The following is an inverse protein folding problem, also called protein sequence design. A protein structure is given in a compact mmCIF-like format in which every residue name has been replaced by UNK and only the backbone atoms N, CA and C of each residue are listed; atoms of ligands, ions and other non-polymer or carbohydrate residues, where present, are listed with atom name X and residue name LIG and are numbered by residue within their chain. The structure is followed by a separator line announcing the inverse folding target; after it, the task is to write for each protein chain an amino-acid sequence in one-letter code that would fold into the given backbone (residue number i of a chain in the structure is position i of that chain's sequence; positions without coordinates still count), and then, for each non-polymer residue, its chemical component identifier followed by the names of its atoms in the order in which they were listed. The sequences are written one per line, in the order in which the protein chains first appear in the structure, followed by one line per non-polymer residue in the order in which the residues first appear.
data_IF_799816129858
#
_entry.id   IF_799816129858
#
_cell.length_a   1.000
_cell.length_b   1.000
_cell.length_c   1.000
_cell.angle_alpha   90.00
_cell.angle_beta   90.00
_cell.angle_gamma   90.00
#
_symmetry.space_group_name_H-M   'P 1'
#
loop_
_entity.id
_entity.type
_entity.pdbx_description
1 polymer ?
#
# COMPACT_ATOMS: atom_id res chain seq x y z
N UNK A 1 -10.28 -34.40 -23.25
CA UNK A 1 -8.98 -34.03 -22.76
C UNK A 1 -8.70 -33.76 -23.81
N UNK A 2 -7.23 -32.91 -24.08
CA UNK A 2 -6.14 -32.17 -24.80
C UNK A 2 -4.76 -32.59 -25.26
N UNK A 3 -3.95 -32.42 -25.62
CA UNK A 3 -2.23 -32.83 -25.80
C UNK A 3 -2.07 -34.58 -25.54
N UNK A 4 -0.77 -34.68 -25.33
CA UNK A 4 -0.07 -36.09 -25.49
C UNK A 4 -0.83 -37.12 -24.88
N UNK A 5 -1.48 -37.06 -24.30
CA UNK A 5 -2.47 -37.75 -23.06
C UNK A 5 -4.05 -37.99 -23.42
N UNK A 6 -4.04 -37.33 -24.75
CA UNK A 6 -5.83 -37.63 -24.86
C UNK A 6 -6.35 -39.37 -25.28
N UNK A 7 -5.27 -39.80 -26.04
CA UNK A 7 -5.49 -41.18 -25.81
C UNK A 7 -5.86 -41.97 -24.40
N UNK A 8 -5.11 -41.25 -23.44
CA UNK A 8 -5.30 -42.23 -22.30
C UNK A 8 -6.92 -41.91 -21.77
N UNK A 9 -6.99 -40.55 -21.67
CA UNK A 9 -8.76 -39.94 -21.48
C UNK A 9 -9.87 -40.73 -22.45
N UNK A 10 -9.50 -40.80 -23.82
CA UNK A 10 -10.66 -41.23 -24.69
C UNK A 10 -10.59 -42.86 -24.40
N UNK A 11 -9.87 -43.80 -24.01
CA UNK A 11 -10.24 -45.11 -23.63
C UNK A 11 -10.47 -44.94 -22.22
N UNK A 12 -11.21 -44.13 -21.40
CA UNK A 12 -12.19 -43.98 -19.96
C UNK A 12 -13.06 -44.58 -20.40
N UNK A 13 -14.07 -45.32 -19.61
CA UNK A 13 -15.10 -45.39 -19.55
C UNK A 13 -16.10 -45.05 -18.27
N UNK A 14 -17.36 -44.66 -18.06
CA UNK A 14 -18.00 -44.43 -17.33
C UNK A 14 -17.70 -45.82 -15.94
N UNK A 15 -17.13 -45.38 -14.70
CA UNK A 15 -17.15 -46.46 -13.66
C UNK A 15 -15.92 -46.51 -13.99
N UNK A 16 -14.70 -46.03 -14.61
CA UNK A 16 -13.56 -46.61 -14.37
C UNK A 16 -12.37 -46.02 -12.96
N UNK A 17 -11.98 -46.69 -12.54
CA UNK A 17 -11.04 -46.19 -11.59
C UNK A 17 -10.08 -45.43 -11.95
N UNK A 18 -9.86 -44.06 -11.60
CA UNK A 18 -8.22 -43.39 -12.15
C UNK A 18 -7.53 -42.98 -10.82
N UNK A 19 -6.26 -43.02 -10.64
CA UNK A 19 -5.79 -42.40 -9.76
C UNK A 19 -4.79 -41.18 -10.52
N UNK A 20 -5.18 -40.18 -9.70
CA UNK A 20 -4.45 -38.74 -10.45
C UNK A 20 -3.02 -38.54 -8.96
N UNK A 21 -1.80 -38.73 -9.43
CA UNK A 21 -0.79 -38.09 -8.71
C UNK A 21 -0.13 -37.05 -9.03
N UNK A 22 -0.17 -35.90 -8.38
CA UNK A 22 0.17 -34.38 -8.33
C UNK A 22 1.89 -34.85 -7.88
N UNK A 23 2.54 -34.19 -8.26
CA UNK A 23 3.55 -34.01 -7.40
C UNK A 23 4.48 -32.47 -8.31
N UNK A 24 4.52 -31.76 -6.58
CA UNK A 24 4.55 -30.50 -6.40
C UNK A 24 6.38 -30.61 -6.53
N UNK A 25 7.12 -30.15 -7.23
CA UNK A 25 8.70 -29.93 -7.36
C UNK A 25 9.34 -28.49 -7.24
N UNK A 26 9.94 -28.15 -6.26
CA UNK A 26 10.43 -26.71 -5.90
C UNK A 26 11.58 -26.98 -6.61
N UNK A 27 11.88 -25.80 -7.69
CA UNK A 27 13.28 -26.04 -8.07
C UNK A 27 14.09 -25.28 -6.84
N UNK A 28 15.20 -25.67 -6.58
CA UNK A 28 16.08 -24.50 -5.52
C UNK A 28 15.67 -24.63 -4.06
N UNK A 29 14.86 -25.36 -3.99
CA UNK A 29 14.45 -26.18 -2.39
C UNK A 29 15.22 -27.15 -1.84
N UNK A 30 15.87 -27.19 -0.96
CA UNK A 30 16.93 -27.98 -0.62
C UNK A 30 16.84 -28.75 1.03
N UNK A 31 15.51 -28.34 1.43
CA UNK A 31 15.46 -28.51 3.11
C UNK A 31 14.53 -28.44 3.35
N UNK A 32 13.73 -28.95 4.42
CA UNK A 32 12.16 -28.56 5.32
C UNK A 32 11.13 -29.35 4.21
N UNK A 33 10.22 -29.32 5.45
CA UNK A 33 8.62 -29.31 5.16
C UNK A 33 7.90 -28.47 4.90
N UNK A 34 7.45 -28.35 3.43
CA UNK A 34 6.55 -26.89 3.11
C UNK A 34 5.32 -27.32 4.52
N UNK A 35 5.09 -26.37 4.95
CA UNK A 35 3.96 -25.77 5.37
C UNK A 35 2.90 -25.17 4.77
N UNK A 36 2.88 -24.60 4.38
CA UNK A 36 1.85 -23.60 3.56
C UNK A 36 2.85 -22.94 1.58
N UNK A 37 1.94 -23.15 1.14
CA UNK A 37 2.08 -22.30 -0.56
C UNK A 37 1.49 -21.52 -1.04
N UNK A 38 1.59 -20.40 -1.73
CA UNK A 38 0.96 -20.23 -2.25
C UNK A 38 1.52 -19.62 -3.41
N UNK A 39 0.60 -19.52 -4.76
CA UNK A 39 0.47 -19.37 -6.35
C UNK A 39 0.85 -18.06 -6.67
N UNK A 40 1.85 -17.28 -7.07
CA UNK A 40 1.66 -15.83 -7.96
C UNK A 40 2.77 -16.16 -9.40
N UNK A 41 2.72 -14.84 -9.68
CA UNK A 41 2.90 -14.51 -11.40
C UNK A 41 3.08 -12.96 -11.49
N UNK A 42 4.38 -12.30 -11.95
CA UNK A 42 5.33 -12.94 -11.93
C UNK A 42 6.43 -12.92 -10.90
N UNK A 43 7.43 -13.06 -10.61
CA UNK A 43 8.43 -12.15 -9.58
C UNK A 43 8.65 -10.88 -9.93
N UNK A 44 8.29 -9.69 -9.13
CA UNK A 44 8.97 -8.10 -9.48
C UNK A 44 10.29 -7.99 -9.21
N UNK A 45 10.76 -8.56 -7.89
CA UNK A 45 11.76 -8.31 -7.60
C UNK A 45 12.66 -9.54 -7.14
N UNK A 46 13.80 -9.51 -7.50
CA UNK A 46 14.74 -10.65 -6.94
C UNK A 46 15.90 -10.10 -6.60
N UNK A 47 17.28 -10.56 -5.86
CA UNK A 47 18.18 -9.87 -4.91
C UNK A 47 18.15 -8.02 -5.53
N UNK A 48 17.05 -7.43 -5.00
CA UNK A 48 16.76 -6.35 -4.74
C UNK A 48 16.52 -5.63 -5.94
N UNK A 49 16.64 -6.06 -7.03
CA UNK A 49 16.87 -5.41 -8.43
C UNK A 49 15.28 -5.65 -9.46
N UNK A 50 14.95 -5.15 -9.94
CA UNK A 50 13.20 -5.09 -10.67
C UNK A 50 13.39 -6.10 -12.01
N UNK A 51 12.63 -6.96 -11.50
CA UNK A 51 13.06 -8.26 -13.02
C UNK A 51 12.19 -7.29 -14.14
N UNK A 52 12.21 -7.98 -15.19
CA UNK A 52 11.84 -7.73 -16.47
C UNK A 52 10.29 -8.59 -16.53
N UNK A 53 9.96 -7.54 -16.49
CA UNK A 53 8.21 -8.23 -16.54
C UNK A 53 7.27 -8.31 -17.81
N UNK A 54 7.56 -7.75 -18.92
CA UNK A 54 7.14 -6.63 -19.84
C UNK A 54 6.91 -8.13 -20.63
N UNK A 55 7.93 -8.79 -20.78
CA UNK A 55 7.30 -10.08 -21.91
C UNK A 55 7.14 -11.33 -21.41
N UNK A 56 6.55 -11.08 -19.84
CA UNK A 56 5.84 -12.21 -19.54
C UNK A 56 4.67 -12.46 -19.88
N UNK A 57 3.92 -11.75 -19.87
CA UNK A 57 1.82 -11.64 -20.37
C UNK A 57 1.30 -10.24 -20.31
N UNK A 58 0.40 -10.44 -21.52
CA UNK A 58 0.29 -9.24 -22.16
C UNK A 58 -0.38 -8.42 -21.15
N UNK A 59 -1.26 -8.91 -20.04
CA UNK A 59 -1.92 -8.35 -19.00
C UNK A 59 -1.18 -7.66 -18.07
N UNK A 60 0.05 -7.89 -17.63
CA UNK A 60 1.38 -7.51 -17.09
C UNK A 60 1.27 -6.16 -17.02
N UNK A 61 1.29 -6.03 -18.69
CA UNK A 61 1.40 -4.13 -19.06
C UNK A 61 0.45 -3.64 -18.82
N UNK A 62 -0.46 -3.85 -18.31
CA UNK A 62 -2.14 -3.07 -18.41
C UNK A 62 -2.21 -2.42 -17.16
N UNK A 63 -2.76 -1.44 -16.81
CA UNK A 63 -2.85 -0.55 -15.71
C UNK A 63 -4.17 -1.21 -15.23
N UNK A 64 -3.89 -1.94 -13.75
CA UNK A 64 -5.15 -2.79 -13.19
C UNK A 64 -4.93 -2.59 -11.29
N UNK A 65 -5.93 -2.74 -11.11
CA UNK A 65 -5.63 -3.66 -9.57
C UNK A 65 -4.64 -4.61 -9.37
N UNK A 66 -3.98 -4.10 -8.66
CA UNK A 66 -2.11 -5.37 -8.28
C UNK A 66 -2.95 -5.95 -6.76
N UNK A 67 -2.10 -7.07 -6.37
CA UNK A 67 -1.49 -7.48 -4.98
C UNK A 67 -0.28 -7.97 -5.02
N UNK A 68 0.35 -7.68 -4.29
CA UNK A 68 2.11 -8.10 -3.99
C UNK A 68 2.32 -8.45 -2.97
N UNK A 69 3.08 -9.20 -2.48
CA UNK A 69 4.10 -9.64 -1.25
C UNK A 69 5.12 -9.60 -1.36
N UNK A 70 6.10 -9.13 -0.28
CA UNK A 70 7.87 -8.92 -0.76
C UNK A 70 8.15 -9.05 0.40
N UNK A 71 9.81 -9.48 0.90
CA UNK A 71 10.41 -8.85 1.82
C UNK A 71 11.51 -8.58 1.77
N UNK A 72 12.62 -8.13 2.68
CA UNK A 72 13.44 -7.38 2.72
C UNK A 72 14.70 -8.18 3.11
N UNK A 73 16.08 -8.09 2.59
CA UNK A 73 17.11 -8.60 2.83
C UNK A 73 17.51 -9.76 3.97
N UNK A 74 16.92 -9.23 4.89
CA UNK A 74 17.13 -9.71 6.29
C UNK A 74 15.98 -10.73 6.86
N UNK A 75 15.16 -10.40 6.36
CA UNK A 75 13.78 -11.44 6.24
C UNK A 75 13.34 -11.26 7.46
N UNK A 76 12.81 -9.56 8.46
CA UNK A 76 12.53 -9.47 8.93
C UNK A 76 11.28 -8.54 8.93
N UNK A 77 11.14 -7.82 7.95
CA UNK A 77 9.58 -7.21 7.09
C UNK A 77 8.99 -7.90 6.29
N UNK A 78 7.84 -8.19 6.39
CA UNK A 78 6.95 -8.62 5.64
C UNK A 78 6.37 -7.44 4.50
N UNK A 79 6.49 -7.34 3.54
CA UNK A 79 5.40 -5.84 2.93
C UNK A 79 3.64 -6.52 1.82
N UNK A 80 3.00 -6.70 2.39
CA UNK A 80 1.77 -7.07 1.66
C UNK A 80 1.05 -5.46 1.02
N UNK A 81 0.94 -5.73 0.14
CA UNK A 81 0.72 -4.39 -1.37
C UNK A 81 -0.81 -4.78 -1.71
N UNK A 82 -1.94 -4.06 -1.78
CA UNK A 82 -2.89 -3.66 -2.76
C UNK A 82 -3.02 -2.45 -3.00
N UNK A 83 -2.88 -1.89 -4.45
CA UNK A 83 -3.21 -1.19 -5.57
C UNK A 83 -3.85 -0.92 -6.17
N UNK A 84 -5.13 -0.46 -5.40
CA UNK A 84 -6.69 0.24 -6.57
C UNK A 84 -6.35 0.21 -7.83
N UNK A 85 -7.79 -0.01 -8.91
CA UNK A 85 -7.39 0.53 -10.28
C UNK A 85 -8.74 0.36 -10.59
N UNK A 86 -8.61 0.36 -12.37
CA UNK A 86 -10.02 0.41 -12.81
C UNK A 86 -11.56 1.27 -12.19
N UNK A 87 -10.92 2.67 -11.46
CA UNK A 87 -11.51 4.00 -10.91
C UNK A 87 -11.12 5.32 -11.82
N UNK A 88 -11.80 6.44 -11.24
CA UNK A 88 -11.71 7.42 -11.55
C UNK A 88 -10.39 8.20 -10.83
N UNK A 89 -10.01 7.33 -9.49
CA UNK A 89 -9.17 7.95 -8.42
C UNK A 89 -7.75 7.71 -8.83
N UNK A 90 -8.04 5.72 -9.31
CA UNK A 90 -6.88 4.98 -9.30
C UNK A 90 -7.21 4.58 -11.03
N UNK A 91 -5.72 4.80 -11.71
CA UNK A 91 -6.13 3.01 -13.13
C UNK A 91 -5.67 2.17 -12.30
N UNK A 92 -4.81 2.12 -11.43
CA UNK A 92 -3.81 0.98 -10.69
C UNK A 92 -2.08 1.18 -11.66
N UNK A 93 -1.67 0.61 -11.13
CA UNK A 93 -0.20 0.30 -11.88
C UNK A 93 0.15 -0.79 -12.99
N UNK A 94 1.09 -0.94 -13.59
CA UNK A 94 1.77 -1.95 -14.57
C UNK A 94 2.41 -2.36 -13.52
N UNK A 95 2.96 -3.79 -14.06
CA UNK A 95 3.93 -4.76 -13.10
C UNK A 95 5.17 -4.04 -12.98
N UNK A 96 5.91 -3.32 -13.75
CA UNK A 96 6.71 -2.57 -13.57
C UNK A 96 6.82 -1.19 -12.39
N UNK A 97 5.91 -0.85 -12.22
CA UNK A 97 5.44 0.51 -11.41
C UNK A 97 5.72 -0.44 -9.94
N UNK A 98 4.62 -1.87 -9.78
CA UNK A 98 4.48 -2.69 -8.97
C UNK A 98 6.00 -3.08 -8.59
N UNK A 99 6.66 -3.02 -9.12
CA UNK A 99 7.98 -3.84 -8.83
C UNK A 99 8.79 -2.71 -8.29
N UNK A 100 8.28 -1.49 -9.18
CA UNK A 100 9.49 -0.37 -8.07
C UNK A 100 8.94 0.18 -7.11
N UNK A 101 7.45 0.07 -6.42
CA UNK A 101 7.14 0.39 -5.06
C UNK A 101 7.50 -0.48 -4.81
N UNK A 102 7.26 -2.12 -4.73
CA UNK A 102 8.13 -3.10 -3.40
C UNK A 102 9.38 -2.75 -3.43
N UNK A 103 10.18 -2.38 -4.17
CA UNK A 103 11.70 -1.60 -3.92
C UNK A 103 12.21 -0.41 -2.33
N UNK A 104 10.97 0.55 -3.43
CA UNK A 104 10.94 1.95 -2.69
C UNK A 104 10.37 1.15 -0.63
N UNK A 105 9.41 0.33 -1.15
CA UNK A 105 8.92 -0.51 -0.20
C UNK A 105 10.12 -0.87 1.08
N UNK A 106 11.02 -1.39 0.30
CA UNK A 106 12.41 -2.05 1.18
C UNK A 106 12.17 -3.36 0.86
N UNK A 107 11.26 -3.89 -0.27
CA UNK A 107 12.16 -5.59 -0.77
C UNK A 107 13.09 -5.40 -1.75
N UNK A 108 13.58 -6.80 -0.92
CA UNK A 108 14.62 -7.44 -1.58
C UNK A 108 14.19 -8.55 -2.69
N UNK A 109 12.48 -9.45 -2.25
CA UNK A 109 12.11 -10.53 -3.11
C UNK A 109 10.49 -9.65 -2.89
N UNK A 110 9.99 -9.82 -4.26
CA UNK A 110 8.26 -9.44 -4.34
C UNK A 110 7.45 -10.27 -5.88
N UNK A 111 6.84 -10.74 -5.36
CA UNK A 111 6.00 -11.23 -6.26
C UNK A 111 4.48 -10.64 -6.12
N UNK A 112 4.27 -10.69 -7.81
CA UNK A 112 2.71 -10.24 -8.11
C UNK A 112 1.84 -11.78 -7.34
N UNK A 113 0.78 -11.45 -6.95
CA UNK A 113 -0.52 -12.18 -7.13
C UNK A 113 -1.53 -12.08 -8.08
N UNK A 114 -2.67 -12.60 -7.87
CA UNK A 114 -4.15 -12.37 -8.48
C UNK A 114 -4.22 -10.99 -8.19
N UNK A 115 -4.99 -10.36 -9.31
CA UNK A 115 -5.17 -8.75 -9.41
C UNK A 115 -6.56 -8.35 -9.69
N UNK A 116 -6.83 -7.48 -10.41
CA UNK A 116 -8.50 -6.73 -10.37
C UNK A 116 -9.01 -6.62 -9.46
N UNK A 117 -10.34 -7.72 -9.58
CA UNK A 117 -11.63 -7.92 -8.92
C UNK A 117 -11.12 -8.56 -7.62
N UNK A 118 -9.75 -9.48 -7.53
CA UNK A 118 -9.31 -10.05 -6.41
C UNK A 118 -8.59 -9.65 -5.56
N UNK A 119 -8.36 -8.41 -5.82
CA UNK A 119 -7.53 -7.41 -5.26
C UNK A 119 -8.40 -6.73 -4.02
N UNK A 120 -7.46 -7.41 -2.78
CA UNK A 120 -8.69 -7.02 -1.43
C UNK A 120 -7.82 -6.61 -0.50
N UNK A 121 -7.57 -6.13 0.36
CA UNK A 121 -6.87 -5.88 1.82
C UNK A 121 -7.99 -6.04 2.86
N UNK A 122 -7.93 -6.52 3.66
CA UNK A 122 -8.53 -6.51 4.94
C UNK A 122 -8.17 -6.81 6.16
N UNK A 123 -8.45 -5.66 7.39
CA UNK A 123 -7.95 -5.60 8.24
C UNK A 123 -9.19 -5.80 9.58
N UNK A 124 -8.80 -6.98 10.35
CA UNK A 124 -9.23 -7.33 11.51
C UNK A 124 -9.76 -5.75 12.47
N UNK A 125 -10.91 -5.46 12.68
CA UNK A 125 -11.58 -4.24 13.26
C UNK A 125 -11.90 -3.45 12.08
N UNK A 126 -10.96 -3.16 11.04
CA UNK A 126 -11.21 -1.99 10.11
C UNK A 126 -12.26 -2.70 8.85
N UNK A 127 -12.17 -3.67 8.54
CA UNK A 127 -12.95 -4.39 7.42
C UNK A 127 -11.56 -4.54 6.28
N UNK A 128 -12.94 -4.01 5.16
CA UNK A 128 -11.85 -3.79 3.38
C UNK A 128 -10.99 -2.70 3.83
N UNK A 129 -10.06 -2.22 3.64
CA UNK A 129 -9.32 -1.00 3.75
C UNK A 129 -8.82 -0.23 2.30
N UNK A 130 -9.04 -1.20 1.64
CA UNK A 130 -8.81 -0.63 -0.14
C UNK A 130 -10.02 -0.61 -0.75
N UNK A 131 -10.12 -0.15 -1.67
CA UNK A 131 -11.38 -0.12 -3.14
C UNK A 131 -11.71 -1.09 -4.11
N UNK A 132 -12.27 -2.46 -3.58
CA UNK A 132 -12.16 -3.76 -5.10
C UNK A 132 -12.87 -3.27 -5.96
N UNK A 133 -12.45 -3.33 -6.90
CA UNK A 133 -12.59 -2.62 -8.38
C UNK A 133 -14.21 -3.28 -8.66
N UNK A 134 -14.61 -4.71 -8.11
CA UNK A 134 -15.61 -5.11 -8.69
C UNK A 134 -16.72 -4.51 -7.81
N UNK A 135 -16.82 -3.22 -6.40
CA UNK A 135 -18.11 -2.68 -5.66
C UNK A 135 -18.01 -3.41 -4.71
N UNK A 136 -17.49 -4.37 -4.18
CA UNK A 136 -17.50 -5.33 -3.55
C UNK A 136 -16.39 -6.63 -2.91
N UNK A 137 -15.93 -7.37 -2.11
CA UNK A 137 -15.18 -8.13 -2.57
C UNK A 137 -15.65 -9.56 -3.23
N UNK A 138 -14.38 -9.47 -3.77
CA UNK A 138 -15.03 -11.13 -4.52
C UNK A 138 -14.57 -12.28 -4.30
N UNK A 139 -15.30 -13.71 -4.06
CA UNK A 139 -15.32 -14.54 -3.50
C UNK A 139 -13.86 -15.50 -4.52
N UNK A 140 -12.90 -15.41 -3.23
CA UNK A 140 -11.71 -16.21 -3.73
C UNK A 140 -11.32 -17.36 -3.13
N UNK A 141 -10.24 -18.53 -3.60
CA UNK A 141 -10.07 -19.88 -3.26
C UNK A 141 -9.11 -19.98 -2.44
N UNK A 142 -8.33 -18.99 -2.36
CA UNK A 142 -7.44 -18.81 -1.36
C UNK A 142 -6.94 -16.87 -1.01
N UNK A 143 -6.52 -17.05 0.13
CA UNK A 143 -5.82 -15.48 0.75
C UNK A 143 -4.66 -15.90 1.61
N UNK A 144 -3.74 -14.60 2.07
CA UNK A 144 -2.48 -14.79 2.68
C UNK A 144 -2.59 -14.01 3.36
N UNK A 145 -2.57 -14.80 4.81
CA UNK A 145 -2.99 -14.20 6.29
C UNK A 145 -1.93 -14.02 7.22
N UNK A 146 -2.22 -12.81 7.73
CA UNK A 146 -1.24 -12.43 9.19
C UNK A 146 -1.78 -12.88 10.23
N UNK A 147 -1.55 -13.75 11.06
CA UNK A 147 -2.09 -14.13 12.40
C UNK A 147 -1.45 -13.65 14.00
N UNK A 148 -1.60 -13.07 14.65
CA UNK A 148 -0.87 -13.14 16.17
C UNK A 148 -1.43 -14.10 17.23
N UNK A 149 -0.26 -14.42 17.93
CA UNK A 149 -0.95 -15.17 19.04
C UNK A 149 -0.97 -14.11 20.44
N UNK A 150 -1.14 -12.71 20.15
CA UNK A 150 -0.95 -11.77 20.85
C UNK A 150 -2.78 -12.01 22.10
N UNK A 151 -2.34 -11.97 23.10
CA UNK A 151 -3.75 -11.99 24.41
C UNK A 151 -4.39 -10.88 23.98
N UNK A 152 -5.68 -11.47 23.61
CA UNK A 152 -6.96 -10.70 23.40
C UNK A 152 -7.43 -9.76 24.00
N UNK A 153 -6.49 -9.56 25.88
CA UNK A 153 -7.39 -8.78 26.53
C UNK A 153 -6.34 -7.52 27.17
N UNK A 154 -4.81 -7.97 26.06
CA UNK A 154 -3.75 -6.91 26.54
C UNK A 154 -4.38 -5.59 25.41
N UNK A 155 -4.99 -4.82 26.20
CA UNK A 155 -4.97 -2.71 25.58
C UNK A 155 -4.37 -2.17 26.15
N UNK A 156 -2.98 -2.50 26.68
CA UNK A 156 -2.03 -1.33 27.23
C UNK A 156 -1.64 -0.92 25.65
N UNK A 157 -2.08 0.78 25.71
CA UNK A 157 -1.04 1.70 24.37
C UNK A 157 0.76 1.74 24.77
N UNK A 158 0.92 1.00 23.90
CA UNK A 158 2.43 0.80 24.14
C UNK A 158 3.03 1.85 22.49
N UNK A 159 2.45 1.52 21.65
CA UNK A 159 2.46 2.67 20.30
C UNK A 159 1.55 3.45 20.30
N UNK A 160 1.91 4.97 19.71
CA UNK A 160 0.39 5.46 19.05
C UNK A 160 1.33 5.64 17.47
N UNK A 161 0.00 6.03 16.86
CA UNK A 161 0.00 6.45 15.10
C UNK A 161 -0.97 7.43 14.52
N UNK A 162 -0.42 8.03 14.35
CA UNK A 162 -1.75 9.19 13.22
C UNK A 162 -2.20 8.19 12.53
N UNK A 163 -3.27 8.13 12.16
CA UNK A 163 -4.43 7.27 11.10
C UNK A 163 -4.15 7.94 9.90
N UNK A 164 -3.65 8.73 9.23
CA UNK A 164 -3.18 9.66 8.19
C UNK A 164 -1.84 9.20 8.18
N UNK A 165 -1.20 9.14 6.78
CA UNK A 165 0.32 8.88 6.70
C UNK A 165 0.70 10.16 6.51
N UNK A 166 -0.13 10.85 5.68
CA UNK A 166 0.64 12.16 5.12
C UNK A 166 -0.87 13.60 5.22
N UNK A 167 -0.96 14.74 5.34
CA UNK A 167 -1.87 15.32 5.05
C UNK A 167 -1.36 16.09 4.48
N UNK A 168 -2.16 16.91 3.85
CA UNK A 168 -2.62 18.55 2.97
C UNK A 168 -3.31 19.57 3.35
N UNK A 169 -2.82 20.20 3.76
CA UNK A 169 -3.68 21.55 4.00
C UNK A 169 -3.72 22.64 2.68
N UNK A 170 -4.70 23.50 3.39
CA UNK A 170 -4.54 24.98 2.74
C UNK A 170 -4.36 25.57 3.99
N UNK A 171 -2.97 26.86 3.79
CA UNK A 171 -3.18 27.53 5.01
C UNK A 171 -4.35 28.59 5.31
N UNK A 172 -5.08 28.29 6.39
CA UNK A 172 -6.13 28.84 7.29
C UNK A 172 -6.92 27.47 7.68
N UNK A 173 -6.31 26.22 6.95
CA UNK A 173 -7.37 25.12 6.88
C UNK A 173 -6.76 24.73 8.72
N UNK A 174 -8.10 24.15 9.70
CA UNK A 174 -7.97 23.64 10.80
C UNK A 174 -7.75 21.96 10.76
N UNK A 175 -7.28 20.99 11.59
CA UNK A 175 -6.72 19.74 11.13
C UNK A 175 -6.79 19.18 12.94
N UNK A 176 -8.22 18.48 13.38
CA UNK A 176 -7.71 17.38 14.63
C UNK A 176 -7.52 15.95 13.66
N UNK A 177 -6.33 15.33 14.04
CA UNK A 177 -6.10 14.41 13.62
C UNK A 177 -6.61 13.05 14.85
N UNK A 178 -7.10 11.86 14.09
CA UNK A 178 -7.38 10.89 14.78
C UNK A 178 -5.92 10.05 15.18
N UNK A 179 -5.52 9.84 16.52
CA UNK A 179 -4.84 8.88 16.72
C UNK A 179 -5.09 7.87 17.27
N UNK A 180 -4.74 6.73 15.98
CA UNK A 180 -4.80 4.84 16.95
C UNK A 180 -3.90 4.68 17.61
N UNK A 181 -3.81 3.63 18.70
CA UNK A 181 -3.18 3.24 19.66
C UNK A 181 -2.88 1.59 19.62
N UNK A 182 -1.69 1.46 19.90
CA UNK A 182 -1.68 0.06 19.47
C UNK A 182 -0.84 -0.68 20.84
N UNK A 183 -1.00 -2.10 21.18
CA UNK A 183 -0.29 -2.34 22.25
C UNK A 183 0.73 -2.70 21.78
N UNK A 184 2.13 -3.86 22.26
CA UNK A 184 2.99 -4.42 22.35
C UNK A 184 3.15 -5.14 21.29
N UNK A 185 2.03 -5.91 21.14
CA UNK A 185 2.04 -6.95 19.41
C UNK A 185 1.59 -5.96 18.59
N UNK A 186 1.45 -5.10 18.13
CA UNK A 186 1.20 -4.36 17.34
C UNK A 186 -0.45 -4.18 16.62
N UNK A 187 -1.42 -4.62 18.23
CA UNK A 187 -2.67 -4.79 17.49
C UNK A 187 -3.33 -3.14 18.23
N UNK A 188 -4.02 -3.30 16.88
CA UNK A 188 -4.81 -2.23 17.33
C UNK A 188 -5.89 -2.34 18.93
N UNK A 189 -5.57 -1.25 19.76
CA UNK A 189 -6.33 -1.42 20.60
C UNK A 189 -7.45 -0.43 21.04
N UNK A 190 -7.04 1.08 20.53
CA UNK A 190 -7.76 1.96 20.37
C UNK A 190 -7.87 2.86 19.19
N UNK A 191 -8.62 3.05 18.81
CA UNK A 191 -9.25 4.12 17.30
C UNK A 191 -9.26 5.53 17.84
N UNK A 192 -9.28 5.51 18.70
CA UNK A 192 -9.12 7.54 18.89
C UNK A 192 -8.36 7.50 20.20
N UNK A 193 -7.23 7.58 20.63
CA UNK A 193 -6.92 8.21 22.18
C UNK A 193 -6.81 9.34 22.18
N UNK A 194 -7.49 9.35 23.35
CA UNK A 194 -8.25 10.38 23.98
C UNK A 194 -6.65 11.55 24.76
N UNK A 195 -6.72 12.22 24.97
CA UNK A 195 -5.63 12.69 26.08
C UNK A 195 -4.02 12.98 24.89
N UNK A 196 -4.09 13.00 23.87
CA UNK A 196 -3.16 13.12 22.84
C UNK A 196 -2.94 14.46 22.87
N UNK A 197 -1.75 15.07 23.04
CA UNK A 197 -1.71 16.11 22.80
C UNK A 197 -0.59 16.86 21.18
N UNK A 198 -1.00 17.85 20.33
CA UNK A 198 -0.23 17.83 19.23
C UNK A 198 0.83 19.20 19.60
N UNK A 199 2.19 19.09 18.43
CA UNK A 199 3.00 20.12 18.57
C UNK A 199 3.78 20.57 17.10
N UNK A 200 4.02 21.30 16.70
CA UNK A 200 4.72 21.68 15.65
C UNK A 200 5.61 22.76 16.02
N UNK A 201 6.74 23.28 15.15
CA UNK A 201 6.76 24.61 14.58
C UNK A 201 6.05 25.54 13.62
N UNK A 202 6.44 26.36 14.37
CA UNK A 202 6.10 27.75 13.91
C UNK A 202 5.78 28.24 12.26
N UNK A 203 6.96 27.30 11.53
CA UNK A 203 6.61 27.36 9.58
C UNK A 203 5.19 26.69 9.77
N UNK A 204 4.76 25.43 10.77
CA UNK A 204 3.52 24.54 10.22
C UNK A 204 2.57 25.26 10.54
N UNK A 205 2.12 25.84 11.44
CA UNK A 205 1.19 26.81 12.07
C UNK A 205 0.93 26.62 13.59
N UNK A 206 0.14 27.36 14.31
CA UNK A 206 -0.08 27.06 15.60
C UNK A 206 -1.60 25.99 16.16
N UNK A 207 -0.99 25.16 17.76
CA UNK A 207 -1.77 24.64 17.77
C UNK A 207 -2.83 24.95 19.06
N UNK A 208 -4.33 24.82 18.81
CA UNK A 208 -5.44 25.40 19.62
C UNK A 208 -4.88 25.01 21.22
N UNK A 209 -5.27 25.87 22.21
CA UNK A 209 -5.39 25.82 23.09
C UNK A 209 -5.22 24.60 24.35
N UNK A 210 -6.52 23.59 24.02
CA UNK A 210 -6.52 22.57 24.12
C UNK A 210 -5.99 21.28 23.81
N UNK A 211 -4.40 21.88 22.97
CA UNK A 211 -3.59 20.64 22.07
C UNK A 211 -3.97 20.13 21.08
N UNK A 212 -5.53 20.02 20.86
CA UNK A 212 -5.53 18.94 19.88
C UNK A 212 -6.00 19.37 18.82
N UNK A 213 -6.01 20.43 18.13
CA UNK A 213 -6.17 20.82 16.24
C UNK A 213 -4.66 21.46 16.02
N UNK A 214 -4.55 21.62 14.79
CA UNK A 214 -3.37 22.20 14.27
C UNK A 214 -4.59 23.44 13.13
N UNK A 215 -3.62 24.38 13.56
CA UNK A 215 -4.46 25.50 12.87
C UNK A 215 -2.95 26.01 11.72
N UNK A 216 -2.96 25.39 10.50
CA UNK A 216 -2.39 25.77 9.53
C UNK A 216 -1.69 27.09 8.51
N UNK A 217 -1.03 27.79 8.82
CA UNK A 217 -0.72 29.30 9.33
C UNK A 217 0.82 29.30 8.32
N UNK A 218 1.42 28.18 8.05
CA UNK A 218 3.00 28.06 7.29
C UNK A 218 2.32 27.83 5.61
N UNK A 219 3.96 27.53 5.28
CA UNK A 219 3.70 26.74 3.93
C UNK A 219 4.71 25.63 3.50
N UNK A 220 4.60 25.13 2.92
CA UNK A 220 5.52 23.80 2.32
C UNK A 220 5.25 22.22 3.31
N UNK A 221 6.41 21.69 3.78
CA UNK A 221 6.53 20.76 3.90
C UNK A 221 6.80 20.58 5.69
N UNK A 222 5.93 19.99 6.10
CA UNK A 222 6.73 20.21 8.11
C UNK A 222 5.92 19.05 8.44
N UNK A 223 6.35 18.47 9.99
CA UNK A 223 6.20 17.69 11.67
C UNK A 223 5.29 17.71 11.66
N UNK A 224 4.20 17.70 12.23
CA UNK A 224 3.34 17.53 13.36
C UNK A 224 3.43 16.42 14.21
N UNK A 225 3.82 16.73 15.78
CA UNK A 225 4.25 15.50 16.67
C UNK A 225 2.97 15.21 17.50
N UNK A 226 2.45 14.24 18.11
CA UNK A 226 1.44 14.10 18.85
C UNK A 226 2.31 12.84 20.07
N UNK A 227 1.95 13.50 21.26
CA UNK A 227 1.85 13.15 22.17
C UNK A 227 1.14 12.49 23.26
N UNK A 228 1.54 11.29 23.62
CA UNK A 228 0.71 10.55 24.79
C UNK A 228 1.71 10.04 25.77
N UNK A 229 1.13 10.97 27.11
CA UNK A 229 2.11 9.92 27.65
C UNK A 229 4.25 9.97 27.70
N UNK A 230 4.23 9.48 27.42
CA UNK A 230 5.69 9.17 27.23
C UNK A 230 5.91 8.46 25.64
N UNK A 231 5.02 8.66 25.44
CA UNK A 231 4.72 7.96 23.55
C UNK A 231 4.85 9.59 22.64
N UNK A 232 5.61 9.14 21.24
CA UNK A 232 5.39 10.27 20.49
C UNK A 232 5.25 9.49 19.07
N UNK A 233 4.39 10.24 18.21
CA UNK A 233 4.54 10.10 16.74
C UNK A 233 4.76 11.13 15.98
N UNK A 234 4.89 11.43 14.38
CA UNK A 234 4.88 12.26 13.67
C UNK A 234 4.32 11.74 12.56
N UNK A 235 3.20 12.95 11.97
CA UNK A 235 3.36 13.29 10.72
C UNK A 235 3.54 13.92 9.87
N UNK A 236 3.84 13.56 8.33
CA UNK A 236 4.27 15.22 7.77
C UNK A 236 2.85 15.48 7.18
N UNK A 237 3.15 16.85 7.48
CA UNK A 237 1.99 17.93 6.54
C UNK A 237 2.15 18.64 5.79
N UNK A 238 1.98 18.90 4.43
CA UNK A 238 2.19 19.60 3.80
C UNK A 238 0.67 20.97 3.90
N UNK A 239 1.49 22.16 3.65
CA UNK A 239 0.29 22.96 4.07
C UNK A 239 0.41 24.31 2.25
N UNK A 240 -0.34 24.13 1.64
CA UNK A 240 -0.52 25.28 0.48
C UNK A 240 -0.35 26.34 1.30
N UNK A 241 0.38 27.32 0.88
CA UNK A 241 0.09 28.88 0.63
C UNK A 241 -0.61 29.50 -0.49
N UNK A 242 -1.74 30.05 0.26
CA UNK A 242 -2.11 30.96 -0.85
C UNK A 242 -0.67 31.23 -1.76
N UNK A 243 -1.00 31.07 -3.19
CA UNK A 243 -0.43 31.86 -4.24
C UNK A 243 -0.55 33.21 -4.45
N UNK A 244 0.25 33.79 -3.67
CA UNK A 244 0.18 35.62 -3.82
C UNK A 244 -0.39 36.13 -5.38
N UNK A 245 -0.94 35.27 -6.18
CA UNK A 245 -0.96 35.91 -7.32
C UNK A 245 -2.83 37.29 -6.92
N UNK A 246 -2.38 38.09 -6.41
CA UNK A 246 -3.12 38.62 -6.54
C UNK A 246 -3.91 39.34 -7.65
N UNK A 247 -4.52 39.07 -8.58
CA UNK A 247 -5.05 39.80 -9.63
C UNK A 247 -4.17 40.09 -10.73
N UNK A 248 -3.99 39.00 -11.60
CA UNK A 248 -2.94 39.72 -12.62
C UNK A 248 -4.29 40.12 -13.72
N UNK A 249 -3.98 42.03 -13.74
CA UNK A 249 -5.02 42.34 -14.68
C UNK A 249 -4.68 41.86 -15.94
N UNK A 250 -6.19 41.59 -16.46
CA UNK A 250 -5.94 40.94 -18.13
C UNK A 250 -5.26 41.87 -19.49
N UNK A 251 -4.74 42.71 -18.69
CA UNK A 251 -4.37 43.86 -19.60
C UNK A 251 -3.12 43.15 -20.42
N UNK A 252 -2.30 42.27 -19.80
CA UNK A 252 -1.07 42.00 -20.53
C UNK A 252 -0.98 40.18 -20.46
N UNK A 253 -1.64 39.86 -21.47
CA UNK A 253 -0.69 38.46 -21.48
C UNK A 253 0.41 37.48 -21.87
N UNK A 254 0.65 37.32 -20.50
CA UNK A 254 2.12 36.04 -20.82
C UNK A 254 1.96 35.30 -21.26
N UNK A 255 2.36 35.54 -22.37
CA UNK A 255 2.72 34.18 -23.27
C UNK A 255 3.67 33.17 -22.34
N UNK A 256 3.63 32.10 -21.55
CA UNK A 256 4.71 31.08 -21.24
C UNK A 256 4.80 29.99 -22.44
N UNK A 257 5.88 30.64 -23.45
CA UNK A 257 6.25 29.70 -24.40
C UNK A 257 6.89 28.03 -23.81
N UNK A 258 6.26 27.04 -24.17
CA UNK A 258 7.39 26.15 -23.19
C UNK A 258 8.73 26.18 -24.00
N UNK A 259 9.53 26.44 -23.26
CA UNK A 259 10.95 26.46 -23.40
C UNK A 259 11.36 25.01 -23.76
N UNK A 260 12.22 24.31 -24.63
CA UNK A 260 11.96 23.22 -25.03
C UNK A 260 13.31 22.51 -24.11
N UNK A 261 12.69 21.80 -22.47
CA UNK A 261 14.06 21.70 -21.71
C UNK A 261 14.63 20.04 -22.23
N UNK A 262 15.57 20.30 -22.38
CA UNK A 262 16.52 19.29 -22.99
C UNK A 262 16.84 17.65 -22.27
N UNK A 263 16.14 18.34 -20.89
CA UNK A 263 16.55 17.19 -19.79
C UNK A 263 15.04 16.73 -19.14
N UNK A 264 14.77 15.65 -19.55
CA UNK A 264 13.40 14.81 -18.81
C UNK A 264 12.71 15.75 -17.68
N UNK A 265 11.07 16.23 -18.36
CA UNK A 265 10.16 16.53 -17.75
C UNK A 265 10.00 15.43 -16.26
N UNK A 266 10.48 15.74 -14.80
CA UNK A 266 9.56 15.02 -13.52
C UNK A 266 8.11 15.63 -13.66
N UNK A 267 7.35 14.35 -14.80
CA UNK A 267 6.17 14.60 -13.92
C UNK A 267 5.90 14.77 -12.23
N UNK A 268 5.39 15.46 -11.68
CA UNK A 268 4.79 15.77 -10.83
C UNK A 268 3.92 14.13 -10.44
N UNK A 269 4.51 13.34 -9.34
CA UNK A 269 3.50 12.27 -9.21
C UNK A 269 2.22 12.74 -8.81
N UNK A 270 1.37 12.25 -9.63
CA UNK A 270 -0.34 12.51 -9.53
C UNK A 270 -0.60 11.21 -8.43
N UNK A 271 -1.11 12.47 -7.36
CA UNK A 271 -1.23 11.50 -5.99
C UNK A 271 -2.24 10.24 -6.47
N UNK A 272 -1.48 9.09 -7.20
CA UNK A 272 -2.24 8.07 -6.54
C UNK A 272 -2.61 7.19 -4.72
N UNK A 273 -3.42 7.54 -4.80
CA UNK A 273 -3.45 6.86 -3.14
C UNK A 273 -3.00 5.59 -3.05
N UNK A 274 -1.82 5.13 -3.01
CA UNK A 274 -1.16 4.24 -3.15
C UNK A 274 -1.60 3.99 -1.47
N UNK A 275 -2.47 3.01 -0.77
CA UNK A 275 -2.47 2.46 0.64
C UNK A 275 -1.32 1.45 0.73
N UNK A 276 -0.26 1.46 1.28
CA UNK A 276 0.91 1.06 1.48
C UNK A 276 0.66 0.39 3.03
N UNK A 277 0.39 -0.33 3.51
CA UNK A 277 0.32 -1.34 4.53
C UNK A 277 1.54 -2.18 4.56
N UNK A 278 2.29 -1.42 5.55
CA UNK A 278 3.27 -2.48 6.46
C UNK A 278 3.25 -2.61 7.68
N UNK A 279 3.37 -4.06 7.84
CA UNK A 279 3.12 -4.58 9.19
C UNK A 279 4.28 -5.27 9.24
N UNK A 280 4.70 -4.84 10.35
CA UNK A 280 6.51 -5.10 10.84
C UNK A 280 5.54 -6.24 12.09
#
# INVERSE_FOLDING_TARGET
GSGTKESFVSNLSEGDVVEVRCAIRFNGFTGGKIQQALGGCPMLVSGGKVLDTENALDHLTSAQPRTAVGYNAEKNKLVMLVADGRSSISVGPISKVLADIMIYAGCSEAMNFDGGGSSTFYVKGEGVINQPSDGSERSVSDGLYLSTDAPQNDVTITTIRFMDYAKTLNQGDAYTPVIYGYNQYGVLVDRNVEGVTLSCGLSLGTITNDGTTLNASGSGTHMLTAGYGNLTTTLSVTVIGESGISSVDNSQALMIYPNPVEQGIRLPLIKQHFQICCYI
#
